data_IF_758689445419
#
_entry.id   IF_758689445419
#
_cell.length_a   1.000
_cell.length_b   1.000
_cell.length_c   1.000
_cell.angle_alpha   90.00
_cell.angle_beta   90.00
_cell.angle_gamma   90.00
#
_symmetry.space_group_name_H-M   'P 1'
#
loop_
_entity.id
_entity.type
_entity.pdbx_description
1 polymer ?
#
# COMPACT_ATOMS: atom_id res chain seq x y z
N UNK A 1 59.72 4.98 3.55
CA UNK A 1 58.12 4.36 3.82
C UNK A 1 57.52 4.51 2.37
N UNK A 2 57.21 3.08 1.93
CA UNK A 2 56.32 3.01 1.13
C UNK A 2 54.64 3.68 0.70
N UNK A 3 54.87 4.59 -0.13
CA UNK A 3 53.69 5.30 -0.51
C UNK A 3 51.94 4.01 -0.30
N UNK A 4 52.36 2.94 -0.97
CA UNK A 4 51.24 1.83 -0.66
C UNK A 4 50.89 1.46 0.21
N UNK A 5 51.97 1.45 1.71
CA UNK A 5 51.07 1.40 3.07
C UNK A 5 49.95 1.83 3.57
N UNK A 6 50.58 3.40 2.91
CA UNK A 6 49.88 4.50 3.20
C UNK A 6 48.16 4.65 2.89
N UNK A 7 47.77 3.71 1.72
CA UNK A 7 46.56 4.00 0.87
C UNK A 7 45.47 2.80 1.70
N UNK A 8 46.06 1.70 2.41
CA UNK A 8 45.56 0.68 3.28
C UNK A 8 44.59 1.22 3.93
N UNK A 9 44.23 2.06 4.84
CA UNK A 9 43.65 2.32 6.01
C UNK A 9 42.11 3.28 4.63
N UNK A 10 42.46 4.09 3.78
CA UNK A 10 41.87 4.45 3.22
C UNK A 10 40.50 3.73 2.21
N UNK A 11 41.12 2.72 1.64
CA UNK A 11 40.18 1.87 1.27
C UNK A 11 39.19 1.19 1.28
N UNK A 12 39.98 0.66 2.89
CA UNK A 12 38.97 0.08 3.76
C UNK A 12 37.78 1.09 4.44
N UNK A 13 38.08 2.61 4.55
CA UNK A 13 37.20 3.18 5.52
C UNK A 13 36.21 3.47 4.19
N UNK A 14 36.38 3.59 3.41
CA UNK A 14 35.52 3.79 1.38
C UNK A 14 34.60 2.47 1.39
N UNK A 15 34.97 1.25 1.72
CA UNK A 15 33.85 0.10 1.58
C UNK A 15 32.79 0.28 2.94
N UNK A 16 33.14 0.69 3.90
CA UNK A 16 32.05 0.54 5.32
C UNK A 16 31.23 1.58 4.91
N UNK A 17 30.68 2.73 4.44
CA UNK A 17 29.97 4.08 3.84
C UNK A 17 29.37 3.48 2.54
N UNK A 18 29.61 2.12 1.85
CA UNK A 18 29.13 2.18 0.86
C UNK A 18 27.33 0.86 1.13
N UNK A 19 27.66 0.59 2.80
CA UNK A 19 26.51 -0.81 3.07
C UNK A 19 25.42 -0.01 3.78
N UNK A 20 25.54 1.37 4.09
CA UNK A 20 24.94 1.93 4.58
C UNK A 20 24.08 3.09 3.77
N UNK A 21 23.77 2.89 3.08
CA UNK A 21 22.88 3.84 1.81
C UNK A 21 22.00 2.70 1.32
N UNK A 22 21.69 1.57 1.28
CA UNK A 22 21.07 0.45 1.16
C UNK A 22 19.77 0.02 1.86
N UNK A 23 19.62 0.45 3.54
CA UNK A 23 18.76 0.01 4.23
C UNK A 23 17.98 1.61 4.18
N UNK A 24 17.96 2.49 3.20
CA UNK A 24 17.32 3.35 3.73
C UNK A 24 16.03 3.19 2.56
N UNK A 25 15.80 2.62 1.56
CA UNK A 25 14.76 2.26 0.86
C UNK A 25 13.51 1.19 1.32
N UNK A 26 13.41 0.70 2.19
CA UNK A 26 12.41 -0.33 2.48
C UNK A 26 11.61 0.12 3.74
N UNK A 27 11.41 1.82 3.98
CA UNK A 27 10.54 2.48 5.15
C UNK A 27 9.48 2.86 4.10
N UNK A 28 9.28 3.12 3.12
CA UNK A 28 8.73 3.96 2.28
C UNK A 28 7.08 2.72 1.41
N UNK A 29 7.05 1.63 2.25
CA UNK A 29 6.06 0.76 1.84
C UNK A 29 4.95 0.86 1.99
N UNK A 30 4.31 1.27 3.27
CA UNK A 30 3.35 0.85 4.06
C UNK A 30 3.01 2.24 5.03
N UNK A 31 1.73 2.87 4.05
CA UNK A 31 1.75 4.31 4.85
C UNK A 31 0.31 4.04 5.37
N UNK A 32 -0.33 2.72 5.54
CA UNK A 32 -1.44 2.70 5.94
C UNK A 32 -1.62 2.31 7.29
N UNK A 33 -2.32 3.40 8.05
CA UNK A 33 -2.56 3.05 9.54
C UNK A 33 -3.41 1.74 9.73
N UNK A 34 -3.02 1.14 10.90
CA UNK A 34 -3.73 0.10 11.43
C UNK A 34 -4.64 0.06 11.19
N UNK A 35 -5.82 0.70 11.65
CA UNK A 35 -7.23 1.06 11.69
C UNK A 35 -7.83 0.97 10.55
N UNK A 36 -7.28 1.45 9.43
CA UNK A 36 -7.62 1.15 7.38
C UNK A 36 -7.53 -0.30 7.51
N UNK A 37 -5.95 -1.05 7.82
CA UNK A 37 -5.80 -2.36 8.04
C UNK A 37 -7.26 -2.96 8.65
N UNK A 38 -7.08 -2.82 9.66
CA UNK A 38 -8.70 -3.27 10.34
C UNK A 38 -9.88 -3.29 9.84
N UNK A 39 -10.34 -2.13 9.33
CA UNK A 39 -11.39 -1.75 9.33
C UNK A 39 -11.56 -2.49 7.88
N UNK A 40 -10.58 -2.73 6.65
CA UNK A 40 -10.71 -3.48 5.68
C UNK A 40 -10.82 -4.92 5.82
N UNK A 41 -9.85 -5.42 6.49
CA UNK A 41 -10.33 -6.79 7.14
C UNK A 41 -11.65 -7.23 8.03
N UNK A 42 -12.02 -6.52 8.62
CA UNK A 42 -13.29 -6.49 9.01
C UNK A 42 -14.40 -7.22 8.18
N UNK A 43 -14.69 -5.99 6.66
CA UNK A 43 -15.58 -5.35 6.08
C UNK A 43 -15.27 -7.24 4.73
N UNK A 44 -13.76 -7.16 4.56
CA UNK A 44 -13.70 -8.26 3.74
C UNK A 44 -14.45 -9.30 4.59
N UNK A 45 -14.23 -9.62 5.52
CA UNK A 45 -14.19 -11.04 6.73
C UNK A 45 -15.92 -10.90 6.68
N UNK A 46 -16.71 -10.10 7.01
CA UNK A 46 -18.20 -10.09 6.62
C UNK A 46 -18.90 -9.98 5.12
N UNK A 47 -17.87 -10.45 4.56
CA UNK A 47 -18.49 -11.01 2.44
C UNK A 47 -17.87 -12.41 3.18
N UNK A 48 -16.51 -12.93 3.05
CA UNK A 48 -15.80 -14.44 2.96
C UNK A 48 -16.45 -15.04 4.14
N UNK A 49 -16.83 -14.30 5.39
CA UNK A 49 -17.24 -15.85 6.48
C UNK A 49 -16.10 -15.13 7.18
N UNK A 50 -16.52 -15.34 8.62
CA UNK A 50 -15.39 -15.09 10.19
C UNK A 50 -14.94 -16.10 10.73
N UNK A 51 -14.18 -16.16 9.71
CA UNK A 51 -13.22 -17.80 9.99
C UNK A 51 -11.36 -17.32 9.83
N UNK A 52 -11.32 -18.23 10.69
CA UNK A 52 -9.23 -18.05 10.50
C UNK A 52 -8.83 -17.98 9.21
N UNK A 53 -9.13 -18.44 8.50
CA UNK A 53 -8.71 -18.78 7.13
C UNK A 53 -8.98 -17.17 6.73
N UNK A 54 -10.13 -16.87 7.07
CA UNK A 54 -10.86 -15.39 6.37
C UNK A 54 -10.15 -14.58 7.11
N UNK A 55 -9.40 -14.01 8.09
CA UNK A 55 -8.35 -13.50 8.69
C UNK A 55 -7.37 -13.27 7.99
N UNK A 56 -6.97 -14.41 7.50
CA UNK A 56 -5.15 -15.12 7.02
C UNK A 56 -5.93 -14.57 5.19
N UNK A 57 -6.51 -14.42 4.62
CA UNK A 57 -7.16 -14.08 3.37
C UNK A 57 -7.26 -12.84 3.39
N UNK A 58 -7.96 -12.08 4.37
CA UNK A 58 -8.00 -10.88 4.41
C UNK A 58 -6.92 -9.97 4.37
N UNK A 59 -6.31 -10.17 5.48
CA UNK A 59 -4.86 -9.21 5.74
C UNK A 59 -4.19 -9.79 4.50
N UNK A 60 -3.59 -10.76 4.12
CA UNK A 60 -2.96 -11.19 2.74
C UNK A 60 -3.81 -9.87 1.90
N UNK A 61 -5.09 -9.64 1.67
CA UNK A 61 -5.78 -8.86 0.43
C UNK A 61 -5.33 -7.32 0.92
N UNK A 62 -5.21 -6.68 2.07
CA UNK A 62 -4.95 -5.67 2.20
C UNK A 62 -3.24 -5.29 2.04
N UNK A 63 -2.66 -6.42 2.14
CA UNK A 63 -1.33 -5.80 2.46
C UNK A 63 -0.88 -5.51 0.59
N UNK A 64 -1.70 -6.46 -0.19
CA UNK A 64 -1.36 -6.74 -1.68
C UNK A 64 -1.72 -5.14 -1.89
N UNK A 65 -3.16 -5.01 -1.57
CA UNK A 65 -4.04 -3.91 -1.79
C UNK A 65 -2.80 -2.44 -1.93
N UNK A 66 -1.86 -2.44 -0.39
CA UNK A 66 -1.10 -1.19 0.07
C UNK A 66 -0.01 -1.20 -0.49
N UNK A 67 0.38 -2.80 -1.15
CA UNK A 67 1.42 -2.45 -2.47
C UNK A 67 1.82 -1.93 -3.31
N UNK A 68 0.50 -1.75 -4.33
CA UNK A 68 -0.12 -1.62 -5.21
C UNK A 68 -0.36 0.13 -5.43
N UNK A 69 -1.25 0.48 -4.42
CA UNK A 69 -1.91 1.99 -4.56
C UNK A 69 -0.87 2.36 -2.97
N UNK A 70 -0.77 3.88 -3.10
CA UNK A 70 -0.63 5.18 -2.12
C UNK A 70 -1.78 4.78 -1.24
N UNK A 71 -1.93 4.69 0.28
CA UNK A 71 -2.44 5.43 1.39
C UNK A 71 -3.89 6.74 0.84
N UNK A 72 -3.24 7.56 0.13
CA UNK A 72 -3.90 8.54 -0.07
C UNK A 72 -5.04 8.50 -1.54
N UNK A 73 -4.67 7.50 -2.08
CA UNK A 73 -5.39 7.10 -3.54
C UNK A 73 -6.61 6.45 -2.62
N UNK A 74 -6.05 5.38 -1.96
CA UNK A 74 -7.05 4.46 -1.46
C UNK A 74 -8.22 5.11 -0.77
N UNK A 75 -7.77 6.75 0.35
CA UNK A 75 -8.79 7.23 0.95
C UNK A 75 -9.92 8.17 -0.28
N UNK A 76 -8.88 8.38 -1.50
CA UNK A 76 -9.70 9.12 -2.28
C UNK A 76 -10.91 8.14 -2.79
N UNK A 77 -10.24 6.69 -3.26
CA UNK A 77 -11.42 5.72 -3.89
C UNK A 77 -12.42 5.38 -3.18
N UNK A 78 -11.99 4.99 -1.54
CA UNK A 78 -13.13 4.85 -0.34
C UNK A 78 -14.42 6.40 -0.31
N UNK A 79 -13.87 7.38 -0.28
CA UNK A 79 -14.65 8.70 -0.02
C UNK A 79 -15.48 8.25 -1.47
N UNK A 80 -14.57 8.16 -2.67
CA UNK A 80 -15.77 8.39 -3.91
C UNK A 80 -16.56 7.29 -3.71
N UNK A 81 -16.26 5.92 -3.53
CA UNK A 81 -17.35 4.97 -3.41
C UNK A 81 -18.61 5.68 -2.58
N UNK A 82 -18.15 5.78 -0.58
CA UNK A 82 -19.54 6.19 -0.16
C UNK A 82 -19.75 7.31 -0.33
N UNK A 83 -19.47 8.25 -1.26
CA UNK A 83 -20.18 9.41 -1.53
C UNK A 83 -20.84 8.96 -2.84
N UNK A 84 -20.60 8.31 -3.61
CA UNK A 84 -21.24 7.75 -5.05
C UNK A 84 -22.26 7.54 -4.46
N UNK A 85 -23.10 6.67 -3.72
CA UNK A 85 -24.00 6.36 -2.74
C UNK A 85 -25.01 7.70 -2.07
N UNK A 86 -24.38 8.66 -2.19
CA UNK A 86 -25.44 9.82 -1.85
C UNK A 86 -26.30 10.14 -2.70
N UNK A 87 -27.30 10.43 -2.33
CA UNK A 87 -28.41 11.17 -3.33
C UNK A 87 -28.28 12.51 -3.36
N UNK A 88 -28.99 13.08 -4.70
CA UNK A 88 -29.10 14.18 -4.96
C UNK A 88 -27.68 14.41 -5.62
N UNK A 89 -27.60 16.11 -5.86
CA UNK A 89 -26.34 16.46 -6.99
C UNK A 89 -24.92 16.19 -5.94
N UNK A 90 -24.16 16.06 -5.07
CA UNK A 90 -23.08 15.31 -4.27
C UNK A 90 -23.35 13.96 -4.86
N UNK A 91 -23.87 13.13 -4.82
CA UNK A 91 -23.47 11.84 -5.54
C UNK A 91 -23.38 12.04 -6.77
N UNK A 92 -24.07 12.42 -7.51
CA UNK A 92 -23.57 13.06 -8.57
C UNK A 92 -22.63 13.29 -9.36
N UNK A 93 -21.84 14.09 -8.67
CA UNK A 93 -20.67 15.05 -8.85
C UNK A 93 -19.43 13.74 -8.11
N UNK A 94 -19.58 12.90 -7.32
CA UNK A 94 -18.81 12.14 -6.94
C UNK A 94 -18.90 10.92 -8.49
N UNK A 95 -19.82 10.59 -8.64
CA UNK A 95 -19.77 9.18 -9.96
C UNK A 95 -19.56 9.82 -11.27
N UNK A 96 -19.31 11.30 -11.12
CA UNK A 96 -18.97 11.70 -12.55
C UNK A 96 -17.52 12.30 -12.61
N UNK A 97 -17.19 12.38 -11.58
CA UNK A 97 -15.52 13.04 -11.43
C UNK A 97 -14.59 12.27 -12.22
N UNK A 98 -13.83 12.02 -13.06
CA UNK A 98 -12.97 11.76 -13.38
C UNK A 98 -11.29 10.95 -12.26
N UNK A 99 -10.95 11.79 -11.74
CA UNK A 99 -10.00 11.81 -10.47
C UNK A 99 -10.78 11.04 -9.65
N UNK A 100 -12.33 11.13 -9.17
CA UNK A 100 -12.49 9.80 -8.24
C UNK A 100 -12.84 8.63 -8.94
N UNK A 101 -13.09 8.42 -10.26
CA UNK A 101 -13.57 7.42 -11.26
C UNK A 101 -12.22 6.91 -11.62
N UNK A 102 -10.60 7.38 -11.48
CA UNK A 102 -9.46 7.22 -11.78
C UNK A 102 -8.74 6.19 -10.63
N UNK A 103 -9.28 7.11 -9.26
CA UNK A 103 -8.56 6.60 -8.02
C UNK A 103 -9.55 5.12 -8.16
N UNK A 104 -10.95 4.99 -7.85
CA UNK A 104 -11.78 3.79 -7.71
C UNK A 104 -11.25 2.67 -8.94
N UNK A 105 -11.24 2.64 -9.89
CA UNK A 105 -10.37 2.05 -10.95
C UNK A 105 -9.32 1.53 -10.46
N UNK A 106 -8.12 2.23 -9.98
CA UNK A 106 -6.85 1.92 -9.08
C UNK A 106 -7.32 1.06 -8.22
N UNK A 107 -7.88 0.85 -7.36
CA UNK A 107 -8.29 0.19 -6.02
C UNK A 107 -8.99 -0.97 -6.96
N UNK A 108 -9.78 -0.70 -7.53
CA UNK A 108 -10.66 -2.31 -8.12
C UNK A 108 -9.19 -3.26 -9.01
N UNK A 109 -8.40 -2.44 -9.41
CA UNK A 109 -7.48 -3.01 -10.09
C UNK A 109 -6.69 -3.92 -9.07
N UNK A 110 -5.96 -3.02 -7.65
CA UNK A 110 -5.92 -3.65 -6.85
C UNK A 110 -6.13 -4.64 -6.02
N UNK A 111 -7.65 -4.79 -5.67
CA UNK A 111 -8.41 -5.71 -5.24
C UNK A 111 -8.39 -7.01 -6.42
N UNK A 112 -8.46 -6.83 -6.86
CA UNK A 112 -8.50 -7.63 -8.45
C UNK A 112 -6.92 -8.82 -8.53
N UNK A 113 -5.95 -8.08 -8.28
CA UNK A 113 -4.75 -8.92 -7.62
C UNK A 113 -4.86 -9.53 -6.92
N UNK A 114 -5.54 -8.62 -5.45
CA UNK A 114 -5.46 -9.55 -4.18
C UNK A 114 -6.42 -10.52 -3.98
N UNK A 115 -6.82 -10.21 -5.00
CA UNK A 115 -8.49 -11.82 -4.82
C UNK A 115 -7.30 -13.10 -5.82
N UNK A 116 -6.45 -12.89 -6.67
CA UNK A 116 -5.42 -13.65 -7.40
C UNK A 116 -4.54 -14.46 -6.16
N UNK A 117 -4.03 -13.42 -5.42
CA UNK A 117 -2.72 -14.09 -4.81
C UNK A 117 -3.30 -14.23 -3.28
N UNK A 118 -4.47 -14.41 -2.73
CA UNK A 118 -5.22 -14.45 -1.56
C UNK A 118 -6.44 -15.13 -1.24
N UNK A 119 -6.76 -15.53 -2.51
CA UNK A 119 -7.93 -16.72 -2.10
C UNK A 119 -7.95 -17.54 -3.67
#
# INVERSE_FOLDING_TARGET
>A
MNVAEQLRPIVAAAAVWAVSAMAAHAAEANDYPTSTRAEYVYGCMKANGESRQSIEQCSCSIDVVASIITYERYVTAETALSMSQVRGNLGVQFRTSEQANTAVNDLRRAQAEAEVRCF
#
